data_IF_584516825756
#
_entry.id   IF_584516825756
#
_cell.length_a   1.000
_cell.length_b   1.000
_cell.length_c   1.000
_cell.angle_alpha   90.00
_cell.angle_beta   90.00
_cell.angle_gamma   90.00
#
_symmetry.space_group_name_H-M   'P 1'
#
loop_
_entity.id
_entity.type
_entity.pdbx_description
1 polymer ?
#
# COMPACT_ATOMS: atom_id res chain seq x y z
N UNK A 1 -24.05 4.07 31.16
CA UNK A 1 -22.33 4.44 30.70
C UNK A 1 -22.36 4.72 29.36
N UNK A 2 -22.08 6.23 28.69
CA UNK A 2 -21.67 6.48 27.28
C UNK A 2 -20.25 6.01 27.20
N UNK A 3 -20.67 5.19 26.06
CA UNK A 3 -18.91 4.87 25.83
C UNK A 3 -18.56 6.05 25.16
N UNK A 4 -16.92 5.62 25.96
CA UNK A 4 -16.19 7.20 25.89
C UNK A 4 -15.80 6.94 24.37
N UNK A 5 -15.17 7.99 23.38
CA UNK A 5 -15.54 8.07 22.12
C UNK A 5 -13.84 7.81 22.23
N UNK A 6 -13.69 6.60 21.32
CA UNK A 6 -12.01 6.26 21.36
C UNK A 6 -11.37 7.25 20.25
N UNK A 7 -11.62 8.35 19.92
CA UNK A 7 -10.97 8.88 18.69
C UNK A 7 -10.18 10.10 19.74
N UNK A 8 -8.86 10.74 19.46
CA UNK A 8 -8.33 11.06 20.12
C UNK A 8 -8.56 12.95 18.90
N UNK A 9 -9.64 13.55 19.38
CA UNK A 9 -10.29 14.83 18.98
C UNK A 9 -9.49 16.00 19.30
N UNK A 10 -8.41 16.34 20.53
CA UNK A 10 -8.36 17.30 20.87
C UNK A 10 -6.81 17.33 20.50
N UNK A 11 -5.64 16.47 20.13
CA UNK A 11 -4.60 16.08 19.84
C UNK A 11 -3.73 17.12 19.89
N UNK A 12 -2.77 17.76 19.59
CA UNK A 12 -1.95 18.65 20.17
C UNK A 12 -2.88 20.32 20.48
N UNK A 13 -3.70 20.31 20.34
CA UNK A 13 -4.91 21.22 20.68
C UNK A 13 -4.19 22.90 19.74
N UNK A 14 -3.74 24.06 20.53
CA UNK A 14 -2.79 24.98 19.77
C UNK A 14 -1.40 24.99 20.05
N UNK A 15 -0.70 23.81 20.17
CA UNK A 15 0.67 23.74 20.45
C UNK A 15 1.21 23.57 19.30
N UNK A 16 2.12 24.55 18.74
CA UNK A 16 2.64 24.06 17.72
C UNK A 16 3.69 23.26 17.92
N UNK A 17 3.97 22.14 17.42
CA UNK A 17 4.90 21.17 17.17
C UNK A 17 6.24 21.42 16.52
N UNK A 18 6.96 22.00 17.26
CA UNK A 18 8.83 22.25 17.12
C UNK A 18 9.32 21.25 16.39
N UNK A 19 9.14 20.65 15.35
CA UNK A 19 9.69 19.16 14.56
C UNK A 19 11.51 19.80 13.57
N UNK A 20 12.27 19.39 14.05
CA UNK A 20 13.52 19.75 14.10
C UNK A 20 13.96 18.20 12.72
N UNK A 21 13.51 19.11 11.33
CA UNK A 21 14.25 17.69 10.34
C UNK A 21 15.63 18.04 9.99
N UNK A 22 16.03 16.81 9.86
CA UNK A 22 17.56 16.65 9.51
C UNK A 22 17.91 17.52 8.80
N UNK A 23 19.52 17.73 9.21
CA UNK A 23 20.18 18.96 8.20
C UNK A 23 19.52 20.29 8.50
N UNK A 24 18.86 20.62 9.59
CA UNK A 24 18.18 21.86 10.11
C UNK A 24 17.10 22.18 8.51
N UNK A 25 16.52 21.40 8.04
CA UNK A 25 15.60 21.44 6.69
C UNK A 25 14.39 22.02 6.94
N UNK A 26 14.06 23.09 6.81
CA UNK A 26 12.65 23.93 6.94
C UNK A 26 11.71 22.55 6.46
N UNK A 27 11.66 21.99 6.07
CA UNK A 27 10.65 20.68 4.77
C UNK A 27 10.97 19.57 4.76
N UNK A 28 10.66 18.54 4.94
CA UNK A 28 11.08 17.53 4.33
C UNK A 28 9.95 17.22 3.80
N UNK A 29 9.95 16.59 2.33
CA UNK A 29 9.27 16.15 1.12
C UNK A 29 9.49 14.08 0.71
N UNK A 30 8.44 13.64 1.22
CA UNK A 30 8.72 12.53 0.78
C UNK A 30 7.73 12.06 -0.45
N UNK A 31 8.29 11.11 -1.65
CA UNK A 31 7.13 10.64 -2.46
C UNK A 31 7.04 9.18 -2.69
N UNK A 32 6.45 9.15 -2.83
CA UNK A 32 5.53 7.55 -2.48
C UNK A 32 4.99 7.24 -3.83
N UNK A 33 5.16 6.42 -4.41
CA UNK A 33 4.59 5.34 -5.47
C UNK A 33 4.25 3.96 -4.96
N UNK A 34 2.44 4.47 -5.27
CA UNK A 34 1.71 3.48 -5.05
C UNK A 34 2.25 1.91 -6.03
N UNK A 35 2.30 0.89 -5.93
CA UNK A 35 2.43 -0.23 -6.58
C UNK A 35 1.54 -1.46 -6.22
N UNK A 36 0.29 -1.30 -6.85
CA UNK A 36 -1.41 -2.27 -6.47
C UNK A 36 -1.54 -2.80 -7.54
N UNK A 37 -1.16 -2.76 -8.88
CA UNK A 37 -2.07 -3.39 -9.81
C UNK A 37 -1.53 -4.83 -10.47
N UNK A 38 -2.65 -5.82 -10.24
CA UNK A 38 -3.13 -7.16 -10.35
C UNK A 38 -3.19 -7.90 -8.41
N UNK A 39 -3.32 -6.97 -7.85
CA UNK A 39 -3.80 -7.23 -6.70
C UNK A 39 -5.40 -6.52 -5.55
N UNK A 40 -5.96 -6.17 -7.06
CA UNK A 40 -7.26 -5.89 -6.57
C UNK A 40 -7.89 -6.51 -6.53
N UNK A 41 -9.50 -6.27 -6.13
CA UNK A 41 -10.05 -7.18 -6.68
C UNK A 41 -10.69 -8.00 -8.03
N UNK A 42 -10.58 -8.95 -8.49
CA UNK A 42 -10.90 -9.59 -9.84
C UNK A 42 -11.16 -11.18 -9.53
N UNK A 43 -11.62 -11.39 -10.16
CA UNK A 43 -12.13 -12.83 -10.46
C UNK A 43 -10.98 -13.88 -10.87
N UNK A 44 -10.09 -13.57 -11.44
CA UNK A 44 -9.05 -13.91 -11.85
C UNK A 44 -8.26 -14.31 -10.50
N UNK A 45 -8.15 -13.61 -9.47
CA UNK A 45 -7.80 -13.75 -8.25
C UNK A 45 -8.12 -14.86 -7.36
N UNK A 46 -9.70 -15.26 -7.71
CA UNK A 46 -11.07 -15.86 -7.22
C UNK A 46 -11.66 -15.26 -6.48
N UNK A 47 -11.67 -13.80 -6.59
CA UNK A 47 -12.61 -13.17 -5.69
C UNK A 47 -14.00 -13.05 -6.57
N UNK A 48 -14.95 -13.21 -5.71
CA UNK A 48 -16.19 -13.33 -6.36
C UNK A 48 -16.96 -12.31 -7.22
N UNK A 49 -16.45 -10.97 -7.11
CA UNK A 49 -16.69 -9.65 -8.16
C UNK A 49 -15.38 -9.29 -8.51
N UNK A 50 -15.87 -8.29 -9.71
CA UNK A 50 -14.42 -7.12 -9.68
C UNK A 50 -14.44 -5.88 -8.60
N UNK A 51 -13.63 -5.10 -8.88
CA UNK A 51 -12.99 -4.02 -7.98
C UNK A 51 -14.13 -2.76 -8.81
N UNK A 52 -14.51 -1.87 -8.04
CA UNK A 52 -14.48 -0.65 -8.88
C UNK A 52 -14.60 0.87 -8.45
N UNK A 53 -13.62 0.44 -7.26
CA UNK A 53 -12.52 1.47 -6.94
C UNK A 53 -12.03 2.03 -8.23
N UNK A 54 -11.69 3.70 -8.05
CA UNK A 54 -11.10 4.35 -9.38
C UNK A 54 -11.88 3.98 -10.36
N UNK A 55 -12.97 3.51 -10.59
CA UNK A 55 -14.20 3.42 -11.89
C UNK A 55 -14.14 4.84 -12.20
N UNK A 56 -14.04 5.14 -13.86
CA UNK A 56 -14.34 6.39 -14.32
C UNK A 56 -16.18 6.67 -14.05
N UNK A 57 -16.76 5.61 -13.84
CA UNK A 57 -18.07 5.49 -13.15
C UNK A 57 -18.83 5.75 -12.23
N UNK A 58 -19.20 6.94 -11.64
CA UNK A 58 -19.53 7.32 -10.65
C UNK A 58 -20.94 6.35 -9.92
N UNK A 59 -20.79 5.75 -9.13
CA UNK A 59 -21.67 4.48 -8.26
C UNK A 59 -21.85 3.34 -9.08
N UNK A 60 -20.83 2.88 -10.03
CA UNK A 60 -20.25 1.65 -10.52
C UNK A 60 -20.65 0.40 -9.01
N UNK A 61 -21.27 -0.36 -9.53
CA UNK A 61 -21.66 -1.62 -9.13
C UNK A 61 -20.38 -2.63 -9.52
N UNK A 62 -19.85 -3.60 -8.42
CA UNK A 62 -19.21 -5.15 -8.96
C UNK A 62 -19.98 -5.94 -9.79
N UNK A 63 -19.37 -6.54 -10.60
CA UNK A 63 -20.13 -7.78 -11.28
C UNK A 63 -19.55 -8.78 -11.40
N UNK A 64 -20.11 -9.79 -11.17
CA UNK A 64 -19.93 -11.25 -10.90
C UNK A 64 -19.15 -11.95 -12.18
N UNK A 65 -17.89 -11.70 -12.98
CA UNK A 65 -16.96 -11.57 -13.70
C UNK A 65 -16.14 -11.01 -14.11
N UNK A 66 -15.12 -10.81 -15.35
CA UNK A 66 -14.13 -9.96 -15.62
C UNK A 66 -14.55 -8.74 -15.80
N UNK A 67 -14.48 -7.76 -15.67
CA UNK A 67 -14.57 -6.15 -15.99
C UNK A 67 -13.29 -5.91 -16.70
N UNK A 68 -13.89 -5.90 -17.66
CA UNK A 68 -12.10 -5.70 -18.99
C UNK A 68 -12.20 -4.11 -18.59
N UNK A 69 -12.67 -3.19 -18.47
CA UNK A 69 -12.69 -1.96 -18.29
C UNK A 69 -11.81 -1.11 -17.12
N UNK A 70 -11.75 -2.15 -16.08
CA UNK A 70 -11.17 -2.21 -14.43
C UNK A 70 -9.74 -2.67 -14.36
N UNK A 71 -10.05 -3.92 -15.91
CA UNK A 71 -8.87 -4.64 -15.79
C UNK A 71 -7.80 -3.79 -16.86
N UNK A 72 -8.33 -3.42 -17.26
CA UNK A 72 -7.57 -2.18 -18.43
C UNK A 72 -6.68 -0.83 -17.95
N UNK A 73 -7.09 -0.45 -16.58
CA UNK A 73 -7.13 1.03 -16.11
C UNK A 73 -6.01 0.33 -14.97
N UNK A 74 -6.17 -0.73 -14.32
CA UNK A 74 -5.11 -1.77 -13.77
C UNK A 74 -3.46 -2.03 -14.28
N UNK A 75 -4.03 -2.63 -15.47
CA UNK A 75 -3.11 -2.67 -16.06
C UNK A 75 -2.22 -2.01 -16.72
N UNK A 76 -2.95 -0.27 -17.13
CA UNK A 76 -2.02 0.64 -17.44
C UNK A 76 -0.91 0.65 -16.19
N UNK A 77 -0.67 1.00 -15.28
CA UNK A 77 0.13 0.91 -14.12
C UNK A 77 1.18 0.33 -14.26
N UNK A 78 1.17 -1.04 -14.50
CA UNK A 78 2.02 -1.69 -14.49
C UNK A 78 2.83 -1.97 -15.57
N UNK A 79 1.89 -1.77 -16.84
CA UNK A 79 2.58 -1.94 -18.42
C UNK A 79 3.28 -0.53 -18.47
N UNK A 80 2.86 0.86 -18.37
CA UNK A 80 2.99 1.62 -18.65
C UNK A 80 3.56 2.72 -17.78
N UNK A 81 2.56 2.82 -16.38
CA UNK A 81 2.60 3.81 -15.80
C UNK A 81 4.14 3.99 -14.41
N UNK A 82 4.26 2.59 -14.24
CA UNK A 82 5.07 2.51 -13.46
C UNK A 82 6.48 2.91 -13.79
N UNK A 83 7.12 2.18 -15.46
CA UNK A 83 7.66 3.06 -16.44
C UNK A 83 8.21 4.26 -16.88
N UNK A 84 7.14 4.60 -16.75
CA UNK A 84 6.89 6.40 -16.83
C UNK A 84 7.76 7.00 -15.77
N UNK A 85 7.14 6.74 -14.73
CA UNK A 85 7.51 7.52 -13.59
C UNK A 85 9.25 7.15 -12.95
N UNK A 86 9.74 5.30 -13.25
CA UNK A 86 10.56 5.28 -12.94
C UNK A 86 11.64 5.94 -13.67
N UNK A 87 11.73 6.05 -15.01
CA UNK A 87 12.39 7.29 -15.87
C UNK A 87 12.55 8.45 -15.10
N UNK A 88 11.69 8.73 -15.00
CA UNK A 88 11.66 10.28 -14.19
C UNK A 88 12.24 10.80 -13.03
N UNK A 89 11.93 9.69 -12.34
CA UNK A 89 12.91 9.08 -10.76
C UNK A 89 14.24 9.26 -10.89
N UNK A 90 14.27 8.66 -11.78
CA UNK A 90 16.08 8.15 -11.84
C UNK A 90 16.07 9.21 -12.95
N UNK A 91 15.92 10.23 -14.23
CA UNK A 91 16.68 11.31 -14.56
C UNK A 91 17.03 12.16 -13.49
N UNK A 92 16.22 12.34 -12.58
CA UNK A 92 15.98 13.49 -11.74
C UNK A 92 16.80 13.40 -10.63
N UNK A 93 17.24 11.63 -10.24
CA UNK A 93 17.58 11.41 -9.17
C UNK A 93 16.95 11.93 -8.11
N UNK A 94 15.44 11.63 -7.73
CA UNK A 94 14.93 11.67 -7.00
C UNK A 94 14.49 9.82 -6.06
N UNK A 95 15.03 10.26 -4.90
CA UNK A 95 14.70 8.97 -3.71
C UNK A 95 13.37 9.13 -3.99
N UNK A 96 12.94 7.74 -3.71
CA UNK A 96 11.26 7.59 -3.62
C UNK A 96 10.98 6.20 -2.53
N UNK A 97 10.06 6.11 -2.14
CA UNK A 97 9.05 5.09 -1.62
C UNK A 97 8.59 4.50 -2.01
N UNK A 98 8.64 2.91 -2.25
CA UNK A 98 7.56 2.39 -2.98
C UNK A 98 6.30 1.57 -2.00
N UNK A 99 5.38 1.68 -2.04
CA UNK A 99 4.60 1.30 -1.34
C UNK A 99 3.78 -0.17 -1.97
N UNK A 100 4.28 -1.19 -1.91
CA UNK A 100 4.13 -2.10 -2.87
C UNK A 100 3.37 -3.49 -2.31
N UNK A 101 2.05 -3.36 -2.96
CA UNK A 101 1.51 -4.38 -2.47
C UNK A 101 1.92 -6.01 -2.85
N UNK A 102 1.73 -6.78 -1.72
CA UNK A 102 2.99 -8.21 -2.22
C UNK A 102 2.71 -9.03 -3.33
N UNK A 103 1.26 -9.35 -3.72
CA UNK A 103 0.54 -9.83 -5.02
C UNK A 103 1.10 -9.30 -5.99
N UNK A 104 0.83 -8.21 -5.95
CA UNK A 104 1.17 -7.37 -7.31
C UNK A 104 2.89 -7.64 -7.70
N UNK A 105 3.35 -7.05 -6.49
CA UNK A 105 4.73 -7.50 -6.91
C UNK A 105 5.76 -8.86 -7.04
N UNK A 106 4.78 -9.89 -6.74
CA UNK A 106 4.60 -11.35 -7.10
C UNK A 106 4.50 -11.81 -8.71
N UNK A 107 3.66 -10.57 -9.46
CA UNK A 107 2.95 -11.10 -10.71
C UNK A 107 3.98 -10.23 -11.73
N UNK A 108 5.04 -8.86 -11.10
CA UNK A 108 5.91 -8.17 -12.07
C UNK A 108 7.21 -8.72 -11.77
N UNK A 109 8.26 -9.40 -11.94
CA UNK A 109 9.25 -9.81 -11.64
C UNK A 109 10.28 -8.43 -11.95
N UNK A 110 9.93 -8.33 -13.22
CA UNK A 110 10.35 -6.61 -13.73
C UNK A 110 10.57 -5.66 -13.26
N UNK A 111 9.31 -5.06 -12.47
CA UNK A 111 9.32 -4.35 -12.02
C UNK A 111 10.05 -4.34 -10.22
N UNK A 112 10.15 -5.30 -9.67
CA UNK A 112 10.91 -5.84 -8.87
C UNK A 112 12.15 -5.35 -8.75
N UNK A 113 12.97 -5.99 -10.46
CA UNK A 113 13.79 -5.59 -10.28
C UNK A 113 14.46 -4.27 -10.87
N UNK A 114 13.81 -3.52 -11.07
CA UNK A 114 13.95 -2.04 -11.57
C UNK A 114 13.94 -1.40 -10.39
N UNK A 115 13.15 -1.85 -9.05
CA UNK A 115 12.98 -1.38 -7.51
C UNK A 115 14.48 -1.75 -6.99
N UNK A 116 14.78 -2.48 -7.05
CA UNK A 116 15.99 -3.13 -6.58
C UNK A 116 17.50 -2.20 -7.06
N UNK A 117 17.31 -2.39 -8.65
CA UNK A 117 18.27 -1.37 -9.29
C UNK A 117 18.69 -0.02 -8.57
N UNK A 118 17.34 0.46 -8.51
CA UNK A 118 17.16 1.91 -8.26
C UNK A 118 17.42 1.98 -6.88
N UNK A 119 17.68 1.07 -6.03
CA UNK A 119 17.68 1.14 -4.71
C UNK A 119 16.70 2.06 -3.90
N UNK A 120 15.58 1.92 -4.68
CA UNK A 120 14.52 2.61 -4.03
C UNK A 120 14.08 1.94 -2.21
N UNK A 121 13.23 2.49 -1.44
CA UNK A 121 12.71 1.76 -0.46
C UNK A 121 11.89 1.15 -0.84
N UNK A 122 11.45 -0.03 -0.11
CA UNK A 122 9.50 -0.47 -0.02
C UNK A 122 9.17 -0.86 1.01
N UNK A 123 7.95 -0.46 1.53
CA UNK A 123 7.41 -0.63 2.16
C UNK A 123 6.07 -1.97 1.84
N UNK A 124 5.71 -2.39 3.33
CA UNK A 124 4.74 -3.05 2.51
C UNK A 124 3.33 -2.31 2.26
N UNK A 125 2.37 -2.68 1.32
CA UNK A 125 1.09 -2.00 1.59
C UNK A 125 0.07 -3.08 1.37
N UNK A 126 0.24 -4.33 1.99
CA UNK A 126 -0.34 -5.84 2.52
C UNK A 126 -0.19 -6.55 1.63
N UNK A 127 -1.16 -7.39 1.58
CA UNK A 127 -1.26 -9.05 0.74
C UNK A 127 -1.88 -8.83 -1.03
N UNK A 128 -2.89 -7.86 -0.03
CA UNK A 128 -3.98 -7.65 -1.74
C UNK A 128 -4.25 -6.14 -0.95
N UNK A 129 -4.91 -5.51 -2.48
CA UNK A 129 -5.35 -4.30 -2.83
C UNK A 129 -6.55 -4.01 -2.24
N UNK A 130 -7.40 -4.74 -1.51
CA UNK A 130 -8.87 -4.57 -1.38
C UNK A 130 -9.18 -4.12 0.24
N UNK A 131 -10.64 -3.95 0.13
CA UNK A 131 -11.13 -3.29 2.03
C UNK A 131 -11.10 -4.31 2.79
N UNK A 132 -10.25 -4.09 4.09
CA UNK A 132 -10.06 -4.61 4.94
C UNK A 132 -11.38 -4.68 5.84
N UNK A 133 -12.24 -3.82 5.72
CA UNK A 133 -13.43 -3.46 6.74
C UNK A 133 -13.94 -4.33 7.29
N UNK A 134 -14.33 -5.65 6.93
CA UNK A 134 -15.04 -7.03 7.04
C UNK A 134 -14.47 -7.88 7.33
N UNK A 135 -12.91 -7.83 7.41
CA UNK A 135 -12.18 -8.89 6.74
C UNK A 135 -12.48 -9.53 8.14
N UNK A 136 -12.20 -11.16 8.06
CA UNK A 136 -11.95 -11.47 10.07
C UNK A 136 -10.07 -10.98 10.44
N UNK A 137 -10.25 -10.64 11.92
CA UNK A 137 -8.56 -10.56 11.77
C UNK A 137 -7.72 -11.71 11.48
N UNK A 138 -8.12 -13.05 11.88
CA UNK A 138 -7.46 -14.05 11.34
C UNK A 138 -7.25 -13.80 9.74
N UNK A 139 -8.07 -13.47 8.93
CA UNK A 139 -7.13 -13.72 7.62
C UNK A 139 -6.46 -12.34 7.54
N UNK A 140 -6.87 -11.40 8.20
CA UNK A 140 -6.19 -10.14 7.80
C UNK A 140 -4.83 -10.52 7.98
N UNK A 141 -4.60 -11.21 9.29
CA UNK A 141 -2.96 -11.66 9.69
C UNK A 141 -2.85 -12.80 8.94
N UNK A 142 -3.03 -13.33 8.38
CA UNK A 142 -2.52 -14.40 7.25
C UNK A 142 -2.16 -13.50 6.15
N UNK A 143 -3.01 -12.40 5.50
CA UNK A 143 -2.44 -11.48 4.66
C UNK A 143 -1.28 -10.64 5.00
N UNK A 144 -1.46 -9.96 6.28
CA UNK A 144 -0.03 -9.49 6.57
C UNK A 144 1.10 -10.71 6.62
N UNK A 145 0.97 -11.58 6.43
CA UNK A 145 2.20 -12.87 6.84
C UNK A 145 2.92 -12.64 5.49
N UNK A 146 1.59 -12.78 4.60
CA UNK A 146 2.02 -13.28 3.38
C UNK A 146 2.81 -11.94 2.64
N UNK A 147 1.87 -11.00 2.96
CA UNK A 147 3.00 -9.91 2.35
C UNK A 147 4.21 -9.32 2.78
N UNK A 148 4.52 -9.74 4.16
CA UNK A 148 5.99 -9.91 4.92
C UNK A 148 6.72 -10.81 3.91
N UNK A 149 6.19 -12.04 3.74
CA UNK A 149 7.24 -13.31 3.22
C UNK A 149 7.31 -13.37 1.66
N UNK A 150 6.63 -12.39 0.78
CA UNK A 150 6.37 -11.66 -0.39
C UNK A 150 7.58 -11.16 -0.59
N UNK A 151 8.07 -9.91 0.20
CA UNK A 151 8.61 -8.37 -0.11
C UNK A 151 9.75 -9.11 0.92
N UNK A 152 10.90 -10.09 1.71
CA UNK A 152 11.30 -10.71 2.23
C UNK A 152 12.10 -11.69 1.06
N UNK A 153 10.98 -12.34 0.50
CA UNK A 153 12.06 -13.35 -0.69
C UNK A 153 12.17 -12.44 -2.45
N UNK A 154 11.65 -11.28 -2.43
CA UNK A 154 11.60 -10.42 -3.28
C UNK A 154 12.90 -9.83 -3.36
N UNK A 155 12.46 -8.76 -1.85
CA UNK A 155 13.99 -7.68 -1.60
C UNK A 155 14.79 -8.53 -0.69
N UNK A 156 14.89 -9.70 -0.49
CA UNK A 156 16.13 -10.65 0.43
C UNK A 156 15.99 -9.47 1.81
N UNK A 157 15.28 -8.58 2.33
CA UNK A 157 14.39 -8.27 4.06
C UNK A 157 13.10 -8.22 3.54
N UNK A 158 13.00 -7.80 5.11
CA UNK A 158 11.13 -7.68 5.47
C UNK A 158 10.86 -5.98 5.25
N UNK A 159 10.12 -5.51 5.03
CA UNK A 159 9.51 -4.12 5.04
C UNK A 159 10.16 -3.57 6.01
N UNK A 160 10.60 -2.25 6.15
CA UNK A 160 10.18 -1.57 7.28
C UNK A 160 9.33 -0.66 7.47
N UNK A 161 8.26 -0.74 6.19
CA UNK A 161 7.09 0.19 6.87
C UNK A 161 5.77 -0.64 6.40
N UNK A 162 4.38 0.04 6.96
CA UNK A 162 3.58 -1.08 6.63
C UNK A 162 2.61 0.74 6.69
N UNK A 163 1.54 0.28 5.80
CA UNK A 163 0.42 1.11 4.96
C UNK A 163 -0.38 -0.50 4.37
N UNK A 164 -1.70 -0.09 4.75
CA UNK A 164 -2.83 -0.52 4.15
C UNK A 164 -3.92 0.46 3.07
N UNK A 165 -4.26 1.29 3.97
CA UNK A 165 -4.94 2.72 3.23
C UNK A 165 -6.28 2.20 2.97
N UNK A 166 -6.80 0.65 3.00
CA UNK A 166 -8.18 0.76 3.24
C UNK A 166 -8.33 -0.28 4.26
N UNK A 167 -7.49 -0.19 5.64
CA UNK A 167 -7.64 -0.39 6.87
C UNK A 167 -8.81 -1.28 7.38
N UNK A 168 -8.76 -2.16 8.18
CA UNK A 168 -9.92 -2.76 9.74
C UNK A 168 -9.75 -2.14 10.90
N UNK A 169 -10.86 -2.63 11.52
CA UNK A 169 -10.55 -1.81 12.70
C UNK A 169 -9.31 -3.04 13.65
N UNK A 170 -8.97 -3.63 13.30
CA UNK A 170 -7.87 -4.54 13.69
C UNK A 170 -6.32 -4.29 12.79
N UNK A 171 -6.39 -3.46 11.78
CA UNK A 171 -5.02 -3.65 11.27
C UNK A 171 -3.48 -2.85 12.02
N UNK A 172 -3.71 -1.95 12.59
CA UNK A 172 -2.99 -1.47 13.22
C UNK A 172 -2.50 -1.78 14.55
N UNK A 173 -3.30 -3.11 15.30
CA UNK A 173 -3.28 -3.78 16.43
C UNK A 173 -2.38 -5.01 15.81
N UNK A 174 -2.54 -5.59 14.43
CA UNK A 174 -2.09 -6.51 13.93
C UNK A 174 -0.31 -6.19 13.50
N UNK A 175 -0.19 -4.79 13.14
CA UNK A 175 0.86 -4.22 12.91
C UNK A 175 1.31 -3.95 14.15
N UNK A 176 0.96 -3.37 14.99
CA UNK A 176 1.74 -3.61 16.29
C UNK A 176 2.28 -5.41 17.43
N UNK A 177 1.50 -5.82 17.32
CA UNK A 177 1.35 -7.39 17.67
C UNK A 177 2.65 -8.22 16.79
N UNK A 178 2.95 -7.62 15.63
CA UNK A 178 3.64 -8.17 14.44
C UNK A 178 5.55 -7.45 15.25
N UNK A 179 5.42 -6.35 15.11
CA UNK A 179 6.43 -5.53 16.67
C UNK A 179 7.88 -5.56 15.18
N UNK A 180 7.80 -5.69 13.91
CA UNK A 180 8.77 -6.03 12.85
C UNK A 180 8.59 -4.75 12.11
N UNK A 181 7.97 -3.88 12.08
CA UNK A 181 8.46 -2.58 11.40
C UNK A 181 8.44 -1.45 12.02
N UNK A 182 9.25 -0.56 11.52
CA UNK A 182 9.97 0.54 11.95
C UNK A 182 8.62 1.79 12.16
N UNK A 183 7.98 1.68 11.47
CA UNK A 183 6.98 2.77 10.91
C UNK A 183 5.64 2.31 10.19
N UNK A 184 4.17 2.72 10.48
CA UNK A 184 3.11 2.75 10.33
C UNK A 184 2.25 3.97 9.48
N UNK A 185 1.86 3.89 8.11
CA UNK A 185 1.30 5.06 7.74
C UNK A 185 0.12 5.05 7.60
N UNK A 186 -0.90 4.18 8.53
CA UNK A 186 -2.27 3.79 8.23
C UNK A 186 -3.01 5.39 9.54
N UNK A 187 -2.40 5.62 10.26
CA UNK A 187 -2.97 6.73 11.58
C UNK A 187 -3.44 7.75 11.55
#
# INVERSE_FOLDING_TARGET
MSKKDPRDMIGYGSKDQKIKWPNNARIAVQIVLNYEEGAENCVLNGDNNSEIFLSEIIGAQPIKGRHINMESLYEYGSRAGFWRLHKLFQEKKIPITVFGVGMALEKNPEVCNAIIEANYEVASHGWRWIDYQNIKKTEEKKHMKLAIQAHTKIFGNRPYGWYTGRCSPNTRDLVMEDGGFLYDSDS
#
